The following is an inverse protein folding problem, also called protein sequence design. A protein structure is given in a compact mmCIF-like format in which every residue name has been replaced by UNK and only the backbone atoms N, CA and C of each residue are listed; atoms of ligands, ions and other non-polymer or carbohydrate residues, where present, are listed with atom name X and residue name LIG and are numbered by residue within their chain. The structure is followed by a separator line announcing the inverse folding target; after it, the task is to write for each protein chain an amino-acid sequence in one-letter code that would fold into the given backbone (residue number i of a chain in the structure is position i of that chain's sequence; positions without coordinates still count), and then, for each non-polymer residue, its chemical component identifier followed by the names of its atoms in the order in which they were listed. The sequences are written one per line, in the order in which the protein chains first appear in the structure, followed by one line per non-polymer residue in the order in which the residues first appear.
data_IF_225446112430
#
_entry.id   IF_225446112430
#
_cell.length_a   1.000
_cell.length_b   1.000
_cell.length_c   1.000
_cell.angle_alpha   90.00
_cell.angle_beta   90.00
_cell.angle_gamma   90.00
#
_symmetry.space_group_name_H-M   'P 1'
#
loop_
_entity.id
_entity.type
_entity.pdbx_description
1 polymer ?
#
# COMPACT_ATOMS: atom_id res chain seq x y z
N UNK A 1 -13.72 66.77 38.18
CA UNK A 1 -12.96 66.13 37.13
C UNK A 1 -13.73 66.53 35.77
N UNK A 2 -12.89 67.06 35.10
CA UNK A 2 -13.43 68.55 34.37
C UNK A 2 -13.75 67.52 32.97
N UNK A 3 -14.90 67.79 32.70
CA UNK A 3 -16.24 66.78 31.20
C UNK A 3 -15.14 66.57 29.57
N UNK A 4 -14.04 67.64 29.77
CA UNK A 4 -13.14 67.53 29.12
C UNK A 4 -12.16 66.48 29.43
N UNK A 5 -11.64 65.72 30.60
CA UNK A 5 -11.19 64.48 30.76
C UNK A 5 -12.09 63.09 30.83
N UNK A 6 -13.21 63.21 31.14
CA UNK A 6 -14.38 61.84 30.70
C UNK A 6 -14.66 61.83 29.45
N UNK A 7 -14.54 62.63 28.76
CA UNK A 7 -14.78 62.97 26.99
C UNK A 7 -13.54 61.75 26.83
N UNK A 8 -12.13 62.71 26.54
CA UNK A 8 -10.79 62.02 26.45
C UNK A 8 -10.95 60.52 27.12
N UNK A 9 -11.51 60.27 28.11
CA UNK A 9 -11.10 58.68 28.45
C UNK A 9 -12.27 57.84 27.93
N UNK A 10 -13.40 58.35 27.37
CA UNK A 10 -14.72 57.63 26.93
C UNK A 10 -14.27 57.76 25.72
N UNK A 11 -13.74 58.28 24.59
CA UNK A 11 -13.03 58.29 23.27
C UNK A 11 -11.77 57.21 23.23
N UNK A 12 -10.56 56.94 24.31
CA UNK A 12 -9.94 56.52 24.54
C UNK A 12 -10.58 55.39 24.80
N UNK A 13 -11.27 54.43 25.43
CA UNK A 13 -12.10 53.15 25.87
C UNK A 13 -12.22 52.95 25.02
N UNK A 14 -13.03 53.55 24.13
CA UNK A 14 -14.03 52.98 22.55
C UNK A 14 -12.65 53.17 21.60
N UNK A 15 -11.79 53.15 20.79
CA UNK A 15 -10.53 53.15 20.31
C UNK A 15 -9.85 51.58 20.60
N UNK A 16 -9.65 51.78 21.98
CA UNK A 16 -9.30 50.63 22.78
C UNK A 16 -10.44 49.36 22.01
N UNK A 17 -11.26 49.33 22.66
CA UNK A 17 -12.60 48.63 22.20
C UNK A 17 -12.50 48.17 20.63
N UNK A 18 -12.60 49.22 19.54
CA UNK A 18 -12.57 48.86 18.07
C UNK A 18 -11.53 48.34 17.67
N UNK A 19 -10.09 48.79 18.82
CA UNK A 19 -9.03 47.60 17.87
C UNK A 19 -8.96 46.21 18.79
N UNK A 20 -9.42 46.06 19.82
CA UNK A 20 -10.13 44.99 20.43
C UNK A 20 -10.62 43.66 19.68
N UNK A 21 -11.94 44.02 18.97
CA UNK A 21 -12.51 43.54 17.83
C UNK A 21 -12.34 43.58 16.80
N UNK A 22 -11.09 44.45 16.33
CA UNK A 22 -10.82 44.42 14.71
C UNK A 22 -9.55 43.57 14.73
N UNK A 23 -9.14 42.81 16.00
CA UNK A 23 -7.78 41.88 15.90
C UNK A 23 -8.26 40.89 15.51
N UNK A 24 -7.93 40.15 14.65
CA UNK A 24 -8.33 38.58 14.27
C UNK A 24 -7.06 37.45 14.09
N UNK A 25 -7.04 36.80 14.39
CA UNK A 25 -5.90 35.58 14.79
C UNK A 25 -6.45 34.82 13.86
N UNK A 26 -5.94 34.49 12.25
CA UNK A 26 -5.72 32.97 11.93
C UNK A 26 -5.25 31.80 12.50
N UNK A 27 -6.14 30.74 12.67
CA UNK A 27 -5.63 29.47 12.89
C UNK A 27 -4.33 29.19 11.37
N UNK A 28 -3.37 28.02 11.46
CA UNK A 28 -2.39 27.27 10.58
C UNK A 28 -3.37 26.62 9.57
N UNK A 29 -4.46 26.27 10.02
CA UNK A 29 -5.39 25.07 9.34
C UNK A 29 -6.15 25.96 8.26
N UNK A 30 -6.43 27.27 8.64
CA UNK A 30 -7.57 27.99 7.96
C UNK A 30 -6.77 29.03 7.25
N UNK A 31 -7.10 29.66 5.95
CA UNK A 31 -6.99 30.85 5.57
C UNK A 31 -8.10 31.71 5.63
N UNK A 32 -7.72 32.91 6.34
CA UNK A 32 -8.92 33.80 6.73
C UNK A 32 -8.53 34.98 5.84
N UNK A 33 -9.79 35.13 4.85
CA UNK A 33 -9.41 36.52 4.16
C UNK A 33 -10.36 37.51 4.03
N UNK A 34 -9.62 38.85 4.34
CA UNK A 34 -10.82 39.55 4.52
C UNK A 34 -10.60 40.91 3.31
N UNK A 35 -11.99 41.03 2.72
CA UNK A 35 -12.58 41.87 2.16
C UNK A 35 -13.74 43.08 2.09
N UNK A 36 -13.77 43.85 1.52
CA UNK A 36 -14.38 44.99 1.65
C UNK A 36 -13.65 46.38 1.13
N UNK A 37 -12.81 46.79 2.15
CA UNK A 37 -12.46 48.32 2.36
C UNK A 37 -11.12 48.27 0.92
N UNK A 38 -10.33 47.38 0.80
CA UNK A 38 -9.50 47.21 -0.37
C UNK A 38 -9.76 46.21 -1.81
N UNK A 39 -9.05 46.81 -2.96
CA UNK A 39 -9.87 46.09 -4.23
C UNK A 39 -9.00 45.02 -4.48
N UNK A 40 -8.68 44.41 -3.41
CA UNK A 40 -7.80 43.36 -3.19
C UNK A 40 -8.01 42.60 -1.74
N UNK A 41 -8.59 41.27 -1.75
CA UNK A 41 -8.51 40.62 -0.47
C UNK A 41 -7.55 40.36 0.09
N UNK A 42 -7.39 40.55 1.41
CA UNK A 42 -6.43 40.67 2.14
C UNK A 42 -6.07 38.80 2.64
N UNK A 43 -5.34 37.79 2.52
CA UNK A 43 -5.19 36.64 3.42
C UNK A 43 -4.72 36.68 4.42
N UNK A 44 -4.71 35.97 5.41
CA UNK A 44 -4.34 35.46 6.53
C UNK A 44 -4.00 34.11 7.03
N UNK A 45 -2.71 33.58 6.78
CA UNK A 45 -2.54 32.22 7.22
C UNK A 45 -1.40 31.98 8.81
N UNK A 46 -2.02 31.66 9.59
CA UNK A 46 -1.28 30.86 10.86
C UNK A 46 -0.59 32.87 11.47
N UNK A 47 -0.97 33.78 11.06
CA UNK A 47 -0.60 34.91 11.64
C UNK A 47 -1.87 35.82 12.18
N UNK A 48 -1.47 36.90 12.84
CA UNK A 48 -2.75 38.14 13.22
C UNK A 48 -2.61 39.16 12.26
N UNK A 49 -3.74 39.54 11.91
CA UNK A 49 -4.65 40.63 11.44
C UNK A 49 -5.18 41.47 11.75
N UNK A 50 -5.58 42.45 11.12
CA UNK A 50 -6.87 43.58 11.34
C UNK A 50 -8.18 43.33 10.25
N UNK A 51 -9.19 43.78 10.63
CA UNK A 51 -10.45 43.90 10.24
C UNK A 51 -10.81 45.02 10.62
N UNK A 52 -11.71 45.84 9.99
CA UNK A 52 -12.43 47.03 10.56
C UNK A 52 -13.72 46.46 10.87
N UNK A 53 -14.31 46.18 11.78
CA UNK A 53 -15.66 45.51 12.11
C UNK A 53 -17.09 46.50 11.43
N UNK A 54 -17.99 46.01 10.27
CA UNK A 54 -19.12 46.61 9.77
C UNK A 54 -18.57 47.45 8.19
N UNK A 55 -17.17 47.30 7.99
CA UNK A 55 -17.10 47.48 6.86
C UNK A 55 -16.35 46.58 5.95
N UNK A 56 -15.77 45.42 6.84
CA UNK A 56 -14.69 44.26 6.35
C UNK A 56 -15.44 43.32 6.71
N UNK A 57 -15.81 42.31 5.86
CA UNK A 57 -16.30 40.29 5.60
C UNK A 57 -15.34 40.03 6.27
N UNK A 58 -15.07 38.85 6.72
CA UNK A 58 -14.17 38.08 7.43
C UNK A 58 -15.02 36.56 6.69
N UNK A 59 -14.14 36.01 5.57
CA UNK A 59 -14.15 34.35 4.78
C UNK A 59 -13.19 33.82 5.21
N UNK A 60 -13.47 32.36 5.89
CA UNK A 60 -12.42 31.48 5.79
C UNK A 60 -12.66 30.64 5.16
N UNK A 61 -11.17 29.61 4.62
CA UNK A 61 -11.02 28.33 3.31
C UNK A 61 -10.65 27.48 4.61
N UNK A 62 -10.57 26.25 4.44
CA UNK A 62 -10.11 24.78 5.10
C UNK A 62 -8.91 25.01 4.06
N UNK A 63 -7.58 24.79 5.00
CA UNK A 63 -6.48 24.36 4.37
C UNK A 63 -5.66 23.19 4.51
N UNK A 64 -6.80 22.60 5.60
CA UNK A 64 -6.68 21.67 5.96
C UNK A 64 -6.43 19.87 5.03
N UNK A 65 -5.87 18.83 5.53
CA UNK A 65 -6.00 17.94 4.77
C UNK A 65 -7.47 17.13 4.36
N UNK A 66 -8.01 17.07 3.51
CA UNK A 66 -9.41 17.04 3.19
C UNK A 66 -9.54 15.22 3.01
N UNK A 67 -9.98 14.18 3.36
CA UNK A 67 -9.97 12.50 2.89
C UNK A 67 -11.19 12.80 2.36
N UNK A 68 -11.20 12.09 1.12
CA UNK A 68 -12.87 11.81 -0.30
C UNK A 68 -12.77 10.00 -0.14
N UNK A 69 -13.94 9.62 -0.05
CA UNK A 69 -14.08 8.72 0.04
C UNK A 69 -14.64 8.30 -1.65
N UNK A 70 -14.09 7.89 -2.37
CA UNK A 70 -14.38 7.45 -3.93
C UNK A 70 -15.21 6.04 -4.06
N UNK A 71 -16.30 6.17 -4.49
CA UNK A 71 -16.79 4.69 -4.81
C UNK A 71 -17.74 4.84 -5.90
N UNK A 72 -17.39 3.54 -6.81
CA UNK A 72 -18.16 3.93 -8.04
C UNK A 72 -19.64 3.13 -7.68
N UNK A 73 -20.27 4.23 -7.70
CA UNK A 73 -21.77 4.16 -7.97
C UNK A 73 -22.48 3.16 -8.30
N UNK A 74 -22.09 2.49 -9.58
CA UNK A 74 -22.09 1.36 -10.83
C UNK A 74 -21.32 0.93 -11.45
N UNK A 75 -21.16 -0.12 -11.34
CA UNK A 75 -20.30 -1.09 -12.30
C UNK A 75 -19.88 -0.36 -13.40
N UNK A 76 -18.68 -0.46 -13.63
CA UNK A 76 -17.76 0.17 -14.95
C UNK A 76 -17.06 -0.70 -15.49
N UNK A 77 -17.48 -1.04 -16.92
CA UNK A 77 -16.80 -1.90 -17.33
C UNK A 77 -15.14 -1.40 -17.75
N UNK A 78 -14.36 -2.23 -17.81
CA UNK A 78 -12.95 -1.96 -18.23
C UNK A 78 -12.68 -2.21 -19.76
N UNK A 79 -11.46 -2.00 -19.89
CA UNK A 79 -11.25 -1.96 -21.23
C UNK A 79 -10.74 -3.77 -22.24
N UNK A 80 -10.78 -4.53 -20.89
CA UNK A 80 -11.53 -6.05 -21.13
C UNK A 80 -12.99 -6.16 -21.08
N UNK A 81 -13.71 -5.28 -21.03
CA UNK A 81 -15.25 -5.84 -21.02
C UNK A 81 -15.77 -5.88 -20.00
N UNK A 82 -15.27 -6.12 -18.71
CA UNK A 82 -15.43 -6.85 -17.39
C UNK A 82 -16.16 -5.42 -16.60
N UNK A 83 -17.63 -6.04 -16.27
CA UNK A 83 -17.58 -4.81 -15.21
C UNK A 83 -16.86 -4.90 -13.39
N UNK A 84 -16.59 -3.99 -13.01
CA UNK A 84 -15.68 -3.81 -11.96
C UNK A 84 -16.30 -2.41 -10.94
N UNK A 85 -16.73 -3.00 -9.66
CA UNK A 85 -16.80 -1.88 -8.70
C UNK A 85 -15.55 -1.66 -8.03
N UNK A 86 -15.30 -0.46 -7.97
CA UNK A 86 -13.97 0.03 -7.20
C UNK A 86 -14.02 1.23 -6.38
N UNK A 87 -13.81 0.53 -4.90
CA UNK A 87 -13.52 1.91 -4.08
C UNK A 87 -11.96 2.27 -3.86
N UNK A 88 -11.61 3.57 -3.69
CA UNK A 88 -10.68 4.43 -3.70
C UNK A 88 -10.89 5.26 -2.38
N UNK A 89 -9.34 5.74 -1.64
CA UNK A 89 -9.73 6.81 -1.10
C UNK A 89 -8.74 8.04 -1.66
N UNK A 90 -9.16 9.03 -1.45
CA UNK A 90 -8.27 10.10 -2.16
C UNK A 90 -7.75 11.22 -1.16
N UNK A 91 -6.56 11.48 -0.88
CA UNK A 91 -6.40 13.22 -0.18
C UNK A 91 -6.26 13.98 -0.86
N UNK A 92 -6.95 14.92 -0.58
CA UNK A 92 -6.80 16.61 -1.14
C UNK A 92 -6.34 17.75 -0.22
N UNK A 93 -5.75 18.69 -0.27
CA UNK A 93 -5.51 19.89 -0.17
C UNK A 93 -5.47 21.06 -0.54
N UNK A 94 -6.05 22.00 -0.38
CA UNK A 94 -5.67 23.32 -1.11
C UNK A 94 -4.09 23.50 -1.05
N UNK A 95 -4.42 23.99 -2.75
CA UNK A 95 -3.17 24.95 -2.91
C UNK A 95 -2.81 26.25 -1.88
N UNK A 96 -1.61 26.00 -1.18
CA UNK A 96 -1.16 26.53 -0.42
C UNK A 96 -0.02 28.02 -0.96
N UNK A 97 -0.76 28.34 -2.18
CA UNK A 97 -0.21 29.99 -2.89
C UNK A 97 -0.83 30.60 -2.77
N UNK A 98 -0.77 31.91 -3.51
CA UNK A 98 -1.88 33.13 -3.77
C UNK A 98 -2.72 32.58 -4.39
N UNK A 99 -2.65 31.61 -5.68
CA UNK A 99 -3.61 31.95 -6.82
C UNK A 99 -4.84 30.41 -6.27
N UNK A 100 -3.90 29.32 -5.56
CA UNK A 100 -4.85 28.19 -4.95
C UNK A 100 -5.66 28.45 -4.21
N UNK A 101 -5.18 29.73 -3.12
CA UNK A 101 -6.18 30.30 -2.19
C UNK A 101 -7.20 31.03 -3.03
N UNK A 102 -7.15 31.49 -3.67
CA UNK A 102 -8.38 32.51 -4.58
C UNK A 102 -8.97 31.30 -5.41
N UNK A 103 -8.69 30.83 -5.96
CA UNK A 103 -9.33 29.36 -6.55
C UNK A 103 -10.33 28.63 -5.56
N UNK A 104 -9.76 28.38 -4.91
CA UNK A 104 -10.37 27.83 -3.39
C UNK A 104 -11.85 28.43 -2.86
N UNK A 105 -11.48 29.81 -2.66
CA UNK A 105 -11.84 30.38 -2.17
C UNK A 105 -13.43 30.88 -3.12
N UNK A 106 -13.05 30.97 -4.17
CA UNK A 106 -14.18 30.95 -5.78
C UNK A 106 -15.04 29.64 -5.77
N UNK A 107 -14.46 28.47 -4.87
CA UNK A 107 -15.11 27.54 -5.03
C UNK A 107 -16.09 27.14 -3.40
N UNK A 108 -14.86 26.93 -2.70
CA UNK A 108 -14.88 26.47 -1.42
C UNK A 108 -15.20 27.61 0.27
N UNK A 109 -15.69 28.86 -0.10
CA UNK A 109 -15.27 29.62 0.54
C UNK A 109 -16.21 29.29 1.94
N UNK A 110 -15.87 29.50 3.27
CA UNK A 110 -16.88 29.30 4.46
C UNK A 110 -17.23 28.05 4.38
N UNK A 111 -16.58 26.89 3.33
CA UNK A 111 -16.53 25.04 3.39
C UNK A 111 -15.96 24.31 4.79
N UNK A 112 -16.48 23.57 5.26
CA UNK A 112 -15.44 22.70 6.11
C UNK A 112 -15.01 21.68 4.95
N UNK A 113 -14.45 20.76 6.00
CA UNK A 113 -13.83 19.58 4.75
C UNK A 113 -14.44 18.57 4.72
N UNK A 114 -15.37 18.37 5.33
CA UNK A 114 -16.31 17.29 5.01
C UNK A 114 -17.54 17.78 3.28
N UNK A 115 -17.30 19.11 3.93
CA UNK A 115 -18.44 19.73 2.49
C UNK A 115 -17.54 19.70 1.40
N UNK A 116 -16.16 20.10 1.38
CA UNK A 116 -15.30 20.25 0.26
C UNK A 116 -14.95 18.99 -0.08
N UNK A 117 -15.12 17.53 0.41
CA UNK A 117 -15.23 16.30 0.17
C UNK A 117 -16.22 16.28 -0.84
N UNK A 118 -17.67 16.30 -0.45
CA UNK A 118 -18.58 16.07 -0.95
C UNK A 118 -18.62 16.64 -2.20
N UNK A 119 -18.56 17.77 -2.76
CA UNK A 119 -18.57 18.90 -3.56
C UNK A 119 -17.57 18.25 -4.51
N UNK A 120 -16.25 17.52 -4.53
CA UNK A 120 -15.24 16.99 -5.48
C UNK A 120 -15.40 15.23 -5.87
N UNK A 121 -16.41 14.97 -5.09
CA UNK A 121 -16.48 13.35 -5.12
C UNK A 121 -17.11 12.92 -6.24
N UNK A 122 -18.18 13.53 -7.01
CA UNK A 122 -18.31 13.62 -7.96
C UNK A 122 -17.64 13.17 -9.17
N UNK A 123 -16.40 14.12 -9.54
CA UNK A 123 -15.38 14.75 -10.20
C UNK A 123 -14.28 13.57 -9.95
N UNK A 124 -13.83 12.84 -8.99
CA UNK A 124 -13.27 12.38 -8.66
C UNK A 124 -13.10 10.92 -9.05
N UNK A 125 -14.75 10.46 -8.71
CA UNK A 125 -15.62 9.49 -9.41
C UNK A 125 -15.61 8.94 -10.74
N UNK A 126 -15.99 10.26 -11.41
CA UNK A 126 -15.62 10.36 -12.84
C UNK A 126 -14.55 10.03 -13.84
N UNK A 127 -13.45 10.68 -13.07
CA UNK A 127 -11.99 10.84 -13.79
C UNK A 127 -11.64 8.95 -13.25
N UNK A 128 -11.77 8.55 -12.11
CA UNK A 128 -11.95 7.16 -12.26
C UNK A 128 -12.48 6.15 -12.88
N UNK A 129 -13.70 6.70 -13.44
CA UNK A 129 -14.24 6.00 -14.36
C UNK A 129 -13.68 5.50 -15.59
N UNK A 130 -13.25 6.99 -15.70
CA UNK A 130 -12.54 7.31 -17.48
C UNK A 130 -11.20 6.66 -17.22
N UNK A 131 -10.79 6.09 -16.34
CA UNK A 131 -8.97 5.44 -15.92
C UNK A 131 -9.62 4.02 -16.35
N UNK A 132 -10.81 3.52 -15.42
CA UNK A 132 -11.05 2.32 -15.34
C UNK A 132 -11.66 1.84 -16.96
N UNK A 133 -12.05 2.12 -17.63
CA UNK A 133 -12.56 2.40 -18.78
C UNK A 133 -11.38 2.43 -19.98
N UNK A 134 -9.87 2.35 -19.67
CA UNK A 134 -9.15 2.08 -20.27
C UNK A 134 -7.72 0.87 -20.32
N UNK A 135 -7.92 0.70 -18.79
CA UNK A 135 -7.22 -0.45 -17.93
C UNK A 135 -8.00 -1.55 -17.93
N UNK A 136 -6.74 -3.24 -18.01
CA UNK A 136 -7.66 -4.08 -18.13
C UNK A 136 -7.79 -4.54 -16.83
N UNK A 137 -8.60 -5.36 -16.21
CA UNK A 137 -9.20 -6.15 -14.73
C UNK A 137 -7.64 -6.50 -14.60
N UNK A 138 -7.03 -6.91 -15.01
CA UNK A 138 -5.54 -7.92 -14.58
C UNK A 138 -4.86 -6.67 -14.37
N UNK A 139 -4.65 -5.26 -14.92
CA UNK A 139 -3.92 -4.60 -14.37
C UNK A 139 -3.73 -3.78 -13.41
N UNK A 140 -5.47 -3.62 -12.97
CA UNK A 140 -6.05 -3.07 -11.91
C UNK A 140 -5.31 -3.78 -10.57
N UNK A 141 -5.83 -5.29 -10.90
CA UNK A 141 -5.05 -6.28 -9.88
C UNK A 141 -3.88 -6.47 -9.39
N UNK A 142 -2.67 -6.66 -10.66
CA UNK A 142 -1.61 -6.49 -10.62
C UNK A 142 -0.27 -5.22 -10.07
N UNK A 143 -0.69 -3.99 -10.62
CA UNK A 143 -0.59 -3.25 -10.79
C UNK A 143 -1.02 -1.63 -10.25
N UNK A 144 -1.47 -2.15 -8.39
CA UNK A 144 -2.33 -1.01 -7.63
C UNK A 144 -1.64 0.64 -7.50
N UNK A 145 -0.43 0.52 -7.59
CA UNK A 145 0.28 2.13 -7.88
C UNK A 145 0.39 2.64 -9.01
N UNK A 146 0.57 1.80 -10.71
CA UNK A 146 0.60 2.53 -11.16
C UNK A 146 -1.27 3.09 -11.70
N UNK A 147 -1.90 2.08 -11.27
CA UNK A 147 -3.34 2.59 -11.28
C UNK A 147 -3.78 3.69 -10.67
N UNK A 148 -3.35 3.72 -9.38
CA UNK A 148 -3.47 4.86 -8.19
C UNK A 148 -2.69 6.36 -8.80
N UNK A 149 -1.44 6.02 -9.31
CA UNK A 149 -0.80 7.51 -10.24
C UNK A 149 -1.71 7.52 -11.40
N UNK A 150 -2.20 7.14 -12.36
CA UNK A 150 -3.24 7.29 -13.42
C UNK A 150 -4.68 8.16 -13.18
N UNK A 151 -4.93 7.29 -11.89
CA UNK A 151 -6.45 8.25 -11.42
C UNK A 151 -5.86 9.53 -10.83
N UNK A 152 -4.60 10.15 -10.35
CA UNK A 152 -3.76 10.94 -9.87
C UNK A 152 -3.71 11.70 -10.83
N UNK A 153 -3.06 11.55 -11.81
CA UNK A 153 -2.30 12.45 -13.10
C UNK A 153 -4.15 13.10 -13.67
N UNK A 154 -4.96 11.69 -14.30
CA UNK A 154 -5.80 12.61 -14.60
C UNK A 154 -7.08 13.28 -13.86
N UNK A 155 -7.20 13.28 -12.76
CA UNK A 155 -7.85 14.35 -11.69
C UNK A 155 -7.37 15.37 -11.18
N UNK A 156 -6.02 15.35 -11.69
CA UNK A 156 -5.25 16.32 -10.69
C UNK A 156 -5.66 18.03 -11.16
N UNK A 157 -5.77 17.73 -13.13
CA UNK A 157 -6.13 18.93 -14.10
C UNK A 157 -7.24 19.34 -13.33
N UNK A 158 -8.39 18.98 -13.25
CA UNK A 158 -9.84 19.40 -12.56
C UNK A 158 -9.56 20.16 -11.16
N UNK A 159 -8.79 19.12 -10.39
CA UNK A 159 -8.63 19.65 -8.99
C UNK A 159 -7.40 20.87 -8.91
N UNK A 160 -6.40 21.15 -9.82
CA UNK A 160 -6.09 22.38 -10.08
C UNK A 160 -6.79 23.54 -10.36
N UNK A 161 -7.88 23.11 -10.78
CA UNK A 161 -9.17 24.73 -11.57
C UNK A 161 -9.70 24.96 -10.53
N UNK A 162 -9.70 24.10 -9.20
CA UNK A 162 -10.72 24.54 -8.08
C UNK A 162 -9.44 25.02 -7.06
N UNK A 163 -8.50 25.02 -7.43
CA UNK A 163 -7.29 25.32 -6.66
C UNK A 163 -6.63 24.03 -5.39
N UNK A 164 -7.17 22.86 -5.81
CA UNK A 164 -6.92 21.72 -5.00
C UNK A 164 -5.69 20.80 -5.73
N UNK A 165 -5.14 20.43 -4.63
CA UNK A 165 -3.64 19.39 -4.91
C UNK A 165 -4.04 18.18 -4.59
N UNK A 166 -4.38 16.75 -5.27
CA UNK A 166 -4.11 15.46 -4.67
C UNK A 166 -2.66 15.37 -4.40
N UNK A 167 -2.90 14.70 -2.68
CA UNK A 167 -1.86 14.59 -1.91
C UNK A 167 -1.48 12.49 -2.73
N UNK A 168 -2.44 12.13 -2.25
CA UNK A 168 -2.52 10.39 -2.75
C UNK A 168 -3.81 9.86 -2.87
N UNK A 169 -3.71 9.04 -3.73
CA UNK A 169 -5.05 7.99 -4.10
C UNK A 169 -4.80 6.65 -3.87
N UNK A 170 -5.61 5.78 -3.25
CA UNK A 170 -4.95 4.57 -2.75
C UNK A 170 -6.52 3.41 -3.06
N UNK A 171 -5.97 2.51 -3.62
CA UNK A 171 -7.21 1.69 -3.58
C UNK A 171 -7.78 0.96 -2.40
N UNK A 172 -8.39 0.97 -2.33
CA UNK A 172 -9.07 -0.20 -0.98
C UNK A 172 -9.52 -1.47 -1.46
N UNK A 173 -10.55 -1.36 -2.45
CA UNK A 173 -11.11 -2.90 -3.25
C UNK A 173 -11.60 -2.84 -4.27
N UNK A 174 -11.44 -3.74 -4.89
CA UNK A 174 -11.55 -4.10 -6.45
C UNK A 174 -12.82 -5.24 -6.06
N UNK A 175 -13.74 -5.15 -6.73
CA UNK A 175 -14.91 -6.33 -7.04
C UNK A 175 -15.46 -6.46 -8.54
N UNK A 176 -15.89 -7.53 -8.52
CA UNK A 176 -16.68 -7.69 -9.88
C UNK A 176 -17.79 -8.53 -9.91
N UNK A 177 -18.81 -8.44 -11.08
CA UNK A 177 -19.94 -9.00 -10.77
C UNK A 177 -20.28 -10.36 -10.91
N UNK A 178 -18.78 -11.46 -11.02
CA UNK A 178 -18.71 -12.39 -11.63
C UNK A 178 -17.69 -12.97 -10.91
N UNK A 179 -17.26 -12.72 -10.24
CA UNK A 179 -15.85 -13.17 -9.36
C UNK A 179 -15.20 -13.87 -10.17
N UNK A 180 -14.75 -13.37 -11.25
CA UNK A 180 -13.36 -13.53 -11.90
C UNK A 180 -12.08 -13.13 -11.64
N UNK A 181 -12.12 -11.95 -10.22
CA UNK A 181 -10.96 -11.54 -9.45
C UNK A 181 -10.58 -12.84 -8.87
N UNK A 182 -11.44 -13.62 -8.33
CA UNK A 182 -11.22 -14.64 -7.22
C UNK A 182 -10.96 -16.01 -8.42
N UNK A 183 -11.07 -16.05 -9.32
CA UNK A 183 -10.95 -17.04 -10.41
C UNK A 183 -9.38 -16.75 -10.57
N UNK A 184 -9.34 -15.81 -11.49
CA UNK A 184 -7.76 -15.01 -11.93
C UNK A 184 -6.69 -15.37 -10.27
N UNK A 185 -7.08 -15.28 -9.28
CA UNK A 185 -6.01 -15.65 -7.80
C UNK A 185 -6.03 -16.71 -7.95
N UNK A 186 -7.61 -18.02 -7.89
CA UNK A 186 -7.24 -19.23 -7.85
C UNK A 186 -6.01 -20.01 -9.17
N UNK A 187 -6.40 -19.30 -10.47
CA UNK A 187 -5.45 -19.92 -11.68
C UNK A 187 -3.82 -19.27 -11.30
N UNK A 188 -3.73 -18.24 -10.56
CA UNK A 188 -2.37 -18.10 -10.13
C UNK A 188 -1.80 -18.79 -9.17
N UNK A 189 -2.57 -19.06 -8.09
CA UNK A 189 -2.19 -20.12 -7.18
C UNK A 189 -1.99 -21.21 -7.63
N UNK A 190 -2.90 -21.79 -8.77
CA UNK A 190 -2.42 -23.07 -9.02
C UNK A 190 -1.56 -23.51 -9.95
N UNK A 191 -1.02 -22.51 -10.67
CA UNK A 191 -0.02 -21.90 -11.37
C UNK A 191 1.10 -22.28 -11.02
N UNK A 192 1.38 -21.46 -9.57
CA UNK A 192 2.62 -20.93 -8.58
C UNK A 192 2.67 -22.69 -7.94
N UNK A 193 1.28 -23.07 -7.11
CA UNK A 193 1.54 -24.43 -6.86
C UNK A 193 2.19 -25.70 -7.68
N UNK A 194 1.75 -25.27 -9.03
CA UNK A 194 2.25 -26.55 -10.32
C UNK A 194 3.22 -26.02 -9.82
N UNK A 195 4.34 -24.42 -10.37
CA UNK A 195 5.34 -24.20 -10.61
C UNK A 195 6.44 -25.06 -9.36
N UNK A 196 5.43 -24.75 -8.26
CA UNK A 196 6.69 -25.43 -6.85
C UNK A 196 7.21 -26.92 -7.30
N UNK A 197 5.85 -27.85 -7.60
CA UNK A 197 5.20 -28.74 -7.29
C UNK A 197 6.79 -29.42 -8.40
N UNK A 198 6.69 -29.14 -9.44
CA UNK A 198 7.90 -29.28 -10.53
C UNK A 198 9.04 -28.93 -9.98
N UNK A 199 9.49 -27.63 -9.42
CA UNK A 199 10.80 -27.69 -8.45
C UNK A 199 10.85 -28.22 -7.90
N UNK A 200 10.25 -28.54 -6.87
CA UNK A 200 10.66 -29.63 -5.74
C UNK A 200 10.57 -30.69 -6.47
N UNK A 201 10.22 -31.56 -7.74
CA UNK A 201 10.42 -32.43 -8.09
C UNK A 201 11.63 -32.67 -8.97
N UNK A 202 12.12 -31.75 -9.21
CA UNK A 202 13.29 -31.18 -10.06
C UNK A 202 14.52 -31.59 -8.86
N UNK A 203 14.65 -30.83 -7.87
CA UNK A 203 15.36 -31.03 -6.94
C UNK A 203 15.47 -32.46 -6.08
N UNK A 204 14.28 -32.76 -6.16
CA UNK A 204 14.37 -34.18 -5.59
C UNK A 204 15.48 -35.18 -6.78
N UNK A 205 14.99 -35.01 -7.46
CA UNK A 205 15.27 -35.79 -8.68
C UNK A 205 16.84 -35.17 -8.78
N UNK A 206 17.43 -34.33 -8.77
CA UNK A 206 18.74 -33.71 -8.52
C UNK A 206 19.51 -34.24 -7.66
N UNK A 207 18.82 -34.15 -6.70
CA UNK A 207 19.30 -34.69 -4.85
C UNK A 207 19.47 -36.28 -5.24
N UNK A 208 18.91 -37.06 -5.60
CA UNK A 208 18.58 -38.51 -5.77
C UNK A 208 19.87 -38.81 -6.71
N UNK A 209 20.12 -38.12 -8.34
CA UNK A 209 21.24 -38.23 -8.88
C UNK A 209 22.35 -38.05 -8.35
N UNK A 210 22.30 -36.53 -7.62
CA UNK A 210 24.02 -36.64 -6.86
C UNK A 210 24.15 -37.56 -5.99
N UNK A 211 23.08 -38.37 -5.52
CA UNK A 211 23.09 -39.51 -3.84
C UNK A 211 23.68 -40.62 -4.57
N UNK A 212 23.26 -41.19 -5.79
CA UNK A 212 23.64 -41.59 -6.63
C UNK A 212 24.75 -41.73 -7.67
N UNK A 213 25.62 -40.63 -7.95
CA UNK A 213 26.93 -40.76 -8.04
C UNK A 213 27.67 -40.93 -6.58
N UNK A 214 27.45 -39.95 -6.15
CA UNK A 214 28.17 -40.23 -5.27
C UNK A 214 28.76 -41.64 -4.55
N UNK A 215 27.86 -42.59 -4.58
CA UNK A 215 27.33 -43.13 -3.94
C UNK A 215 28.06 -44.67 -4.94
N UNK A 216 28.03 -44.41 -6.36
CA UNK A 216 28.53 -44.92 -7.37
C UNK A 216 30.21 -45.03 -6.93
N UNK A 217 30.37 -43.38 -6.92
CA UNK A 217 32.05 -43.12 -6.85
C UNK A 217 32.66 -43.69 -5.47
N UNK A 218 31.78 -43.74 -4.30
CA UNK A 218 32.05 -43.97 -3.39
C UNK A 218 32.04 -45.68 -3.62
N UNK A 219 31.41 -46.58 -3.91
CA UNK A 219 31.74 -48.01 -4.45
C UNK A 219 32.76 -48.26 -5.54
N UNK A 220 32.94 -47.22 -6.69
CA UNK A 220 34.33 -47.78 -7.16
C UNK A 220 35.26 -47.35 -6.46
N UNK A 221 35.41 -46.14 -5.62
CA UNK A 221 36.81 -46.34 -4.94
C UNK A 221 37.16 -46.74 -3.87
N UNK A 222 35.72 -47.93 -2.95
CA UNK A 222 35.67 -49.35 -2.34
C UNK A 222 36.32 -50.13 -3.15
N UNK A 223 35.47 -51.06 -4.39
CA UNK A 223 36.29 -51.78 -5.00
C UNK A 223 37.60 -51.89 -5.46
N UNK A 224 38.13 -50.71 -6.18
CA UNK A 224 39.30 -49.73 -6.09
C UNK A 224 40.40 -50.43 -5.20
N UNK A 225 40.02 -49.52 -4.04
CA UNK A 225 40.88 -50.10 -2.77
C UNK A 225 40.86 -51.30 -2.27
N UNK A 226 39.90 -52.17 -2.21
CA UNK A 226 40.00 -53.23 -1.83
C UNK A 226 40.70 -54.48 -3.16
N UNK A 227 40.79 -54.09 -4.34
CA UNK A 227 41.73 -54.77 -5.48
C UNK A 227 42.71 -54.08 -5.80
N UNK A 228 42.82 -52.92 -4.97
CA UNK A 228 44.42 -52.61 -4.79
C UNK A 228 44.91 -53.13 -3.15
N UNK A 229 43.80 -53.46 -2.51
CA UNK A 229 44.29 -54.12 -1.16
C UNK A 229 44.60 -55.39 -1.68
N UNK A 230 43.78 -56.32 -1.98
CA UNK A 230 43.92 -57.37 -2.63
C UNK A 230 45.26 -57.85 -3.22
N UNK A 231 45.60 -57.02 -4.35
CA UNK A 231 46.67 -56.76 -5.11
C UNK A 231 47.91 -56.67 -4.28
N UNK A 232 47.89 -55.69 -3.31
CA UNK A 232 49.11 -55.42 -2.28
C UNK A 232 49.19 -56.35 -1.31
N UNK A 233 48.25 -57.17 -0.57
CA UNK A 233 48.24 -58.17 0.18
C UNK A 233 48.80 -59.44 -0.36
N UNK A 234 49.00 -59.76 -2.14
CA UNK A 234 49.54 -60.36 -2.75
C UNK A 234 51.28 -59.82 -2.68
N UNK A 235 51.27 -58.72 -3.02
CA UNK A 235 52.76 -58.17 -2.82
C UNK A 235 53.52 -57.92 -1.70
N UNK A 236 52.88 -57.80 -0.42
CA UNK A 236 53.13 -57.79 1.13
C UNK A 236 53.63 -59.22 1.39
N UNK A 237 53.30 -60.23 0.73
CA UNK A 237 53.91 -61.17 1.08
C UNK A 237 55.53 -61.05 1.07
N UNK A 238 55.82 -60.49 0.06
CA UNK A 238 57.24 -60.05 -0.73
C UNK A 238 57.95 -58.83 0.03
N UNK A 239 57.53 -57.97 0.97
CA UNK A 239 58.48 -56.98 1.78
C UNK A 239 57.70 -55.68 2.05
N UNK A 240 57.82 -54.85 3.37
CA UNK A 240 57.92 -53.87 3.96
C UNK A 240 57.30 -52.42 3.52
N UNK A 241 56.22 -52.42 2.95
CA UNK A 241 55.49 -51.07 2.81
C UNK A 241 54.27 -50.78 3.70
N UNK A 242 54.03 -51.88 4.56
CA UNK A 242 52.69 -51.26 5.65
C UNK A 242 52.72 -49.97 6.03
N UNK A 243 54.20 -48.91 6.04
CA UNK A 243 53.61 -47.86 6.53
C UNK A 243 52.73 -46.42 5.49
N UNK A 244 53.46 -47.03 4.39
CA UNK A 244 53.44 -45.81 3.36
C UNK A 244 51.53 -46.14 3.00
N UNK A 245 50.98 -47.61 3.07
CA UNK A 245 49.68 -47.73 2.33
C UNK A 245 48.51 -46.68 3.73
N UNK A 246 49.12 -47.32 5.10
CA UNK A 246 48.28 -46.71 6.01
C UNK A 246 48.20 -45.13 6.15
N UNK A 247 49.12 -44.74 5.50
CA UNK A 247 48.73 -42.81 5.37
C UNK A 247 48.39 -42.56 4.59
N UNK A 248 48.29 -43.24 3.18
CA UNK A 248 47.68 -42.65 1.96
C UNK A 248 45.96 -43.36 2.17
N UNK A 249 45.79 -44.49 2.79
CA UNK A 249 44.57 -44.99 3.23
C UNK A 249 43.62 -43.83 4.26
N UNK A 250 44.44 -42.99 4.78
CA UNK A 250 44.21 -42.31 5.84
C UNK A 250 44.18 -41.25 5.26
N UNK A 251 44.53 -40.17 4.57
CA UNK A 251 43.73 -39.44 3.91
C UNK A 251 42.90 -39.64 2.70
N UNK A 252 42.79 -40.41 2.08
CA UNK A 252 41.63 -40.81 1.19
C UNK A 252 40.03 -40.54 2.13
N UNK A 253 40.20 -41.64 3.03
CA UNK A 253 39.08 -41.24 4.10
C UNK A 253 39.19 -39.69 4.59
N UNK A 254 39.85 -39.15 5.16
CA UNK A 254 39.53 -37.69 5.27
C UNK A 254 39.42 -37.00 4.79
N UNK A 255 39.68 -36.94 3.21
CA UNK A 255 39.17 -36.24 2.30
C UNK A 255 37.86 -36.73 1.51
N UNK A 256 36.88 -37.77 1.25
CA UNK A 256 36.02 -38.71 1.67
C UNK A 256 34.86 -37.90 2.24
N UNK A 257 35.43 -38.06 3.44
CA UNK A 257 34.75 -37.23 4.90
C UNK A 257 34.75 -35.78 5.15
N UNK A 258 35.70 -35.16 4.17
CA UNK A 258 35.24 -33.65 3.75
C UNK A 258 34.39 -33.34 2.94
N UNK A 259 34.03 -34.18 2.01
CA UNK A 259 33.32 -34.22 0.85
C UNK A 259 31.90 -34.50 1.45
N UNK A 260 32.26 -35.61 2.09
CA UNK A 260 30.65 -35.93 2.38
C UNK A 260 29.93 -34.61 3.16
N UNK A 261 31.12 -34.15 4.42
CA UNK A 261 30.29 -33.16 5.18
C UNK A 261 30.17 -31.63 4.33
N UNK A 262 30.48 -31.67 3.50
CA UNK A 262 30.32 -30.65 2.18
C UNK A 262 28.95 -30.66 1.86
N UNK A 263 28.77 -31.78 1.32
CA UNK A 263 27.65 -32.31 0.33
C UNK A 263 25.80 -32.28 1.79
N UNK A 264 26.59 -32.74 3.06
CA UNK A 264 25.52 -32.65 3.74
C UNK A 264 24.94 -31.23 4.28
N UNK A 265 26.24 -30.19 4.49
CA UNK A 265 25.95 -28.72 4.18
C UNK A 265 24.98 -27.99 3.59
N UNK A 266 25.45 -28.38 2.68
CA UNK A 266 24.52 -28.00 1.25
C UNK A 266 23.29 -28.27 0.95
N UNK A 267 23.41 -29.70 1.27
CA UNK A 267 21.84 -30.31 0.98
C UNK A 267 20.95 -29.80 2.82
N UNK A 268 21.27 -29.18 3.39
CA UNK A 268 20.85 -28.73 4.49
C UNK A 268 20.53 -26.86 4.43
N UNK A 269 21.06 -26.64 3.67
CA UNK A 269 21.02 -25.02 3.26
C UNK A 269 19.59 -24.74 2.20
N UNK A 270 19.78 -25.88 1.21
CA UNK A 270 18.50 -26.10 0.51
C UNK A 270 17.84 -26.95 0.93
N UNK A 271 17.50 -27.45 1.81
CA UNK A 271 15.97 -27.64 2.59
C UNK A 271 15.70 -26.71 3.55
N UNK A 272 16.41 -26.16 4.26
CA UNK A 272 15.93 -24.52 5.23
C UNK A 272 15.64 -23.70 3.80
N UNK A 273 16.08 -23.16 2.73
CA UNK A 273 15.24 -22.42 1.99
C UNK A 273 13.98 -22.63 1.12
N UNK A 274 14.16 -23.76 0.88
CA UNK A 274 13.16 -24.21 0.35
C UNK A 274 11.76 -24.18 0.97
N UNK A 275 11.89 -24.42 2.89
CA UNK A 275 10.88 -24.54 3.76
C UNK A 275 10.60 -23.08 4.17
N UNK A 276 11.81 -22.56 4.24
CA UNK A 276 11.83 -21.02 4.72
C UNK A 276 10.80 -20.15 3.82
N UNK A 277 10.61 -20.53 2.01
CA UNK A 277 9.76 -20.00 1.14
C UNK A 277 8.59 -20.59 1.44
N UNK A 278 8.30 -22.33 1.54
CA UNK A 278 7.45 -22.19 2.08
C UNK A 278 6.35 -21.82 3.06
N UNK A 279 7.20 -21.76 4.35
CA UNK A 279 6.44 -20.90 5.43
C UNK A 279 5.98 -19.78 5.07
N UNK A 280 6.67 -18.76 4.45
CA UNK A 280 6.42 -17.54 3.75
C UNK A 280 5.24 -17.35 2.57
N UNK A 281 4.75 -18.41 1.96
CA UNK A 281 3.88 -18.56 1.12
C UNK A 281 2.25 -18.95 1.92
N UNK A 282 2.89 -20.02 2.87
CA UNK A 282 1.75 -20.15 4.17
C UNK A 282 1.21 -18.96 4.76
N UNK A 283 2.25 -18.08 5.34
CA UNK A 283 2.04 -16.66 6.06
C UNK A 283 1.10 -15.95 4.86
N UNK A 284 1.47 -15.69 3.78
CA UNK A 284 0.66 -14.75 2.49
C UNK A 284 -0.70 -15.55 2.45
N UNK A 285 -1.17 -17.35 2.25
CA UNK A 285 -2.14 -17.62 2.63
C UNK A 285 -3.20 -17.29 3.84
N UNK A 286 -2.78 -17.31 4.64
CA UNK A 286 -3.17 -16.81 5.90
C UNK A 286 -3.96 -15.38 6.21
N UNK A 287 -3.06 -14.21 5.67
CA UNK A 287 -3.31 -12.95 5.97
C UNK A 287 -4.47 -13.26 4.81
N UNK A 288 -4.26 -13.55 3.37
CA UNK A 288 -5.53 -13.32 2.71
C UNK A 288 -6.90 -13.96 2.95
N UNK A 289 -6.61 -15.19 3.78
CA UNK A 289 -7.72 -15.44 4.24
C UNK A 289 -8.74 -14.77 5.44
N UNK A 290 -7.39 -14.01 6.45
CA UNK A 290 -7.61 -13.53 7.50
C UNK A 290 -8.54 -11.94 6.96
N UNK A 291 -8.09 -11.28 5.82
CA UNK A 291 -8.94 -10.36 5.17
C UNK A 291 -10.30 -10.67 4.27
N UNK A 292 -10.44 -11.83 3.61
CA UNK A 292 -11.36 -12.00 3.38
C UNK A 292 -12.70 -12.44 4.33
N UNK A 293 -11.79 -13.19 5.47
CA UNK A 293 -13.19 -13.16 6.44
C UNK A 293 -13.34 -12.16 6.76
N UNK A 294 -12.69 -11.00 7.25
CA UNK A 294 -13.23 -9.40 8.11
C UNK A 294 -13.89 -8.52 7.02
N UNK A 295 -13.98 -9.21 5.42
CA UNK A 295 -14.28 -8.90 4.56
C UNK A 295 -16.32 -9.27 4.46
N UNK A 296 -16.15 -10.20 4.61
CA UNK A 296 -17.64 -11.06 5.10
C UNK A 296 -17.86 -10.65 5.82
N UNK A 297 -17.78 -10.76 6.84
CA UNK A 297 -18.01 -9.92 8.43
C UNK A 297 -18.29 -8.88 8.16
N UNK A 298 -17.72 -7.55 7.76
CA UNK A 298 -17.71 -6.48 7.60
C UNK A 298 -19.28 -6.62 6.73
N UNK A 299 -19.57 -7.27 5.50
CA UNK A 299 -20.63 -7.27 4.75
C UNK A 299 -21.95 -7.70 5.74
N UNK A 300 -21.71 -8.93 5.99
CA UNK A 300 -22.75 -9.84 7.34
C UNK A 300 -23.52 -8.36 8.26
N UNK A 301 -22.70 -7.85 8.87
CA UNK A 301 -22.77 -7.26 9.85
C UNK A 301 -23.43 -5.62 9.34
N UNK A 302 -23.04 -4.87 7.74
CA UNK A 302 -24.09 -4.07 7.11
C UNK A 302 -25.34 -4.46 6.82
N UNK A 303 -24.79 -5.71 6.28
CA UNK A 303 -25.94 -5.86 5.81
C UNK A 303 -27.53 -6.37 6.64
N UNK A 304 -26.75 -6.88 8.51
CA UNK A 304 -27.88 -6.75 9.34
C UNK A 304 -28.59 -5.69 9.94
N UNK A 305 -27.75 -4.67 9.26
CA UNK A 305 -27.68 -3.23 9.93
C UNK A 305 -28.93 -2.31 9.07
N UNK A 306 -28.70 -2.60 8.16
CA UNK A 306 -29.81 -2.96 7.13
C UNK A 306 -30.74 -2.91 7.14
N UNK A 307 -31.10 -4.71 7.64
CA UNK A 307 -32.31 -5.70 7.66
C UNK A 307 -33.13 -4.78 8.69
N UNK A 308 -32.20 -4.29 10.37
CA UNK A 308 -32.88 -3.86 11.48
C UNK A 308 -33.49 -2.42 11.03
N UNK A 309 -32.77 -1.58 9.82
CA UNK A 309 -33.27 -0.60 9.58
C UNK A 309 -34.56 -0.39 8.60
N UNK A 310 -34.75 -1.88 7.83
CA UNK A 310 -36.35 -1.84 7.71
C UNK A 310 -37.36 -2.01 8.01
N UNK A 311 -37.12 -3.33 8.98
CA UNK A 311 -37.51 -3.32 9.95
C UNK A 311 -37.85 -2.51 11.29
N UNK A 312 -37.54 -1.49 11.12
CA UNK A 312 -37.79 -0.30 11.97
C UNK A 312 -38.82 0.56 11.06
N UNK A 313 -38.50 0.93 9.93
CA UNK A 313 -39.55 1.50 8.61
C UNK A 313 -40.50 0.73 8.66
N UNK A 314 -40.50 -0.67 8.53
CA UNK A 314 -41.59 -1.30 8.38
C UNK A 314 -43.29 -0.79 9.99
N UNK A 315 -42.40 -1.12 11.09
CA UNK A 315 -42.99 -0.89 12.52
C UNK A 315 -43.70 0.81 12.21
N UNK A 316 -42.79 1.98 11.37
CA UNK A 316 -43.78 3.00 11.77
C UNK A 316 -44.69 3.51 10.63
N UNK A 317 -44.81 2.29 9.80
CA UNK A 317 -46.57 2.65 8.57
C UNK A 317 -47.24 1.54 9.16
#
# INVERSE_FOLDING_TARGET
MSTTFITILSVAILVIFVFLVSYIKAPPSYAYIVSGLNKKPRTYIGTGGVRVPGFERLDKVFLGQVTVDIKTSRSVPTNDFINVNVDAVAKIQVINDADGIRLAAQNFLNMEGIDISRQVQDSLEGNMREVIGGISLRDININRDAFSDAIMEKAQKDMNALGLKIISCNIQNVTDDKNLIEDLGADNTWTIKKQAKINKANAERDIAKAEAEANQAANDARVKSETAIAERNNELAVKKSELNIVEETKKADADAAYEIQRQVQQKRINVETVEAEAAKEILRQERQKEINTRTVEAETEKARRQQELTAEQVKRN
#
